data_IF_317621664123
#
_entry.id   IF_317621664123
#
_cell.length_a   1.000
_cell.length_b   1.000
_cell.length_c   1.000
_cell.angle_alpha   90.00
_cell.angle_beta   90.00
_cell.angle_gamma   90.00
#
_symmetry.space_group_name_H-M   'P 1'
#
loop_
_entity.id
_entity.type
_entity.pdbx_description
1 polymer ?
#
# COMPACT_ATOMS: atom_id res chain seq x y z
N UNK A 1 3.93 20.79 13.27
CA UNK A 1 4.91 20.38 13.05
C UNK A 1 5.15 19.20 14.52
N UNK A 2 4.78 17.87 14.43
CA UNK A 2 5.22 17.18 15.48
C UNK A 2 6.64 16.75 15.85
N UNK A 3 7.60 17.36 16.46
CA UNK A 3 8.50 16.89 16.33
C UNK A 3 8.21 15.54 17.75
N UNK A 4 8.35 14.42 16.43
CA UNK A 4 9.04 12.84 17.92
C UNK A 4 9.46 12.95 18.63
N UNK A 5 9.75 13.37 20.00
CA UNK A 5 10.33 13.56 21.02
C UNK A 5 10.92 11.96 21.46
N UNK A 6 11.72 11.63 20.10
CA UNK A 6 12.67 9.83 20.76
C UNK A 6 13.14 9.75 21.69
N UNK A 7 13.47 11.06 23.04
CA UNK A 7 14.04 11.22 23.97
C UNK A 7 13.01 10.21 25.37
N UNK A 8 11.76 10.88 25.19
CA UNK A 8 10.89 10.48 25.99
C UNK A 8 9.92 9.06 25.64
N UNK A 9 10.67 8.37 24.21
CA UNK A 9 9.45 7.35 23.52
C UNK A 9 9.94 6.20 24.52
N UNK A 10 8.92 5.19 25.67
CA UNK A 10 8.65 4.22 26.30
C UNK A 10 8.62 3.31 25.30
N UNK A 11 8.65 2.89 23.75
CA UNK A 11 8.40 2.19 22.84
C UNK A 11 6.62 1.97 23.20
N UNK A 12 6.16 2.54 23.33
CA UNK A 12 4.63 1.79 23.65
C UNK A 12 3.78 2.47 22.10
N UNK A 13 2.90 1.78 21.67
CA UNK A 13 2.18 2.00 20.80
C UNK A 13 1.54 3.83 20.63
N UNK A 14 1.32 3.90 19.23
CA UNK A 14 0.36 5.20 19.29
C UNK A 14 -0.84 4.65 19.34
N UNK A 15 -1.78 5.12 20.29
CA UNK A 15 -3.34 4.26 20.55
C UNK A 15 -4.04 4.64 19.71
N UNK A 16 -3.47 5.79 18.83
CA UNK A 16 -4.72 5.80 17.45
C UNK A 16 -4.76 5.08 16.06
N UNK A 17 -3.11 4.55 15.86
CA UNK A 17 -2.95 4.18 14.98
C UNK A 17 -3.64 2.45 15.75
N UNK A 18 -2.96 1.90 16.57
CA UNK A 18 -3.28 0.47 17.36
C UNK A 18 -4.78 0.44 17.12
N UNK A 19 -5.45 1.55 17.52
CA UNK A 19 -7.03 1.28 17.08
C UNK A 19 -7.47 1.71 15.93
N UNK A 20 -6.75 1.99 15.04
CA UNK A 20 -7.39 1.84 13.25
C UNK A 20 -7.27 0.33 12.89
N UNK A 21 -5.63 -0.19 13.42
CA UNK A 21 -5.25 -1.39 12.86
C UNK A 21 -5.96 -2.97 13.58
N UNK A 22 -6.47 -2.29 14.54
CA UNK A 22 -7.35 -3.34 14.95
C UNK A 22 -9.09 -3.55 14.37
N UNK A 23 -9.49 -2.51 13.86
CA UNK A 23 -11.10 -1.90 13.06
C UNK A 23 -11.16 -2.02 12.11
N UNK A 24 -11.09 -3.04 11.19
CA UNK A 24 -10.89 -2.85 10.06
C UNK A 24 -12.62 -2.40 9.33
N UNK A 25 -12.53 -1.11 9.42
CA UNK A 25 -13.70 -0.45 8.59
C UNK A 25 -14.00 -0.30 7.00
N UNK A 26 -14.64 0.79 6.99
CA UNK A 26 -14.34 1.31 5.33
C UNK A 26 -13.18 2.69 5.55
N UNK A 27 -12.50 2.56 4.47
CA UNK A 27 -11.48 3.63 4.46
C UNK A 27 -10.33 3.28 5.04
N UNK A 28 -10.44 1.86 6.15
CA UNK A 28 -9.47 1.52 6.60
C UNK A 28 -8.00 1.63 6.57
N UNK A 29 -7.42 1.44 5.26
CA UNK A 29 -6.41 1.12 5.16
C UNK A 29 -5.82 2.93 4.54
N UNK A 30 -6.30 4.05 4.11
CA UNK A 30 -6.16 5.30 4.11
C UNK A 30 -6.04 5.34 5.50
N UNK A 31 -7.07 5.25 6.42
CA UNK A 31 -6.87 5.53 7.62
C UNK A 31 -5.66 5.36 8.37
N UNK A 32 -5.02 4.28 8.25
CA UNK A 32 -3.75 3.71 8.73
C UNK A 32 -2.52 4.48 8.05
N UNK A 33 -2.60 4.68 6.67
CA UNK A 33 -1.76 4.87 6.17
C UNK A 33 -1.53 6.26 6.30
N UNK A 34 -2.54 7.33 6.25
CA UNK A 34 -2.79 8.78 6.62
C UNK A 34 -1.75 9.09 8.33
N UNK A 35 -2.25 7.77 9.46
CA UNK A 35 -1.75 7.98 10.97
C UNK A 35 -0.22 7.59 10.56
N UNK A 36 0.31 6.68 9.75
CA UNK A 36 1.53 6.04 9.67
C UNK A 36 2.61 7.32 9.10
N UNK A 37 2.33 8.22 8.24
CA UNK A 37 2.99 9.55 8.06
C UNK A 37 3.67 9.79 9.33
N UNK A 38 3.10 10.08 10.03
CA UNK A 38 3.43 10.86 11.32
C UNK A 38 4.14 9.55 12.31
N UNK A 39 3.94 8.88 12.12
CA UNK A 39 4.37 7.81 13.50
C UNK A 39 5.71 7.60 13.52
N UNK A 40 6.00 6.82 14.50
CA UNK A 40 7.46 6.31 14.84
C UNK A 40 7.25 5.00 14.78
N UNK A 41 7.96 4.10 14.46
CA UNK A 41 7.59 2.57 14.35
C UNK A 41 9.11 2.14 14.73
N UNK A 42 9.16 0.80 15.14
CA UNK A 42 10.21 0.28 15.64
C UNK A 42 11.13 -0.80 14.96
N UNK A 43 12.02 -0.66 13.85
CA UNK A 43 12.64 -1.61 13.58
C UNK A 43 13.39 -2.98 14.23
N UNK A 44 13.99 -3.75 13.72
CA UNK A 44 14.78 -4.94 14.41
C UNK A 44 15.87 -5.23 14.12
N UNK A 45 16.70 -5.14 14.64
CA UNK A 45 18.50 -5.79 14.57
C UNK A 45 18.17 -6.94 15.15
N UNK A 46 19.18 -8.18 14.32
CA UNK A 46 18.92 -9.37 14.95
C UNK A 46 20.52 -9.90 14.98
N UNK A 47 21.24 -10.53 15.58
CA UNK A 47 22.37 -11.35 15.93
C UNK A 47 22.52 -12.20 14.79
N UNK A 48 23.27 -12.25 13.32
CA UNK A 48 23.58 -13.04 12.55
C UNK A 48 24.62 -13.93 12.96
N UNK A 49 24.66 -15.45 13.20
CA UNK A 49 25.26 -16.34 14.25
C UNK A 49 26.18 -17.00 12.76
N UNK A 50 27.23 -16.59 12.14
CA UNK A 50 28.18 -17.36 10.97
C UNK A 50 29.70 -16.72 12.29
N UNK A 51 31.07 -17.10 11.66
CA UNK A 51 32.00 -17.08 12.17
C UNK A 51 32.30 -16.01 13.39
N UNK A 52 31.80 -14.72 12.38
CA UNK A 52 32.01 -13.74 13.06
C UNK A 52 30.45 -13.41 13.32
N UNK A 53 29.80 -12.90 15.01
CA UNK A 53 28.50 -11.96 15.14
C UNK A 53 28.30 -10.68 14.49
N UNK A 54 27.58 -10.74 13.02
CA UNK A 54 27.04 -9.51 12.55
C UNK A 54 26.14 -9.26 12.98
N UNK A 55 25.47 -7.78 13.36
CA UNK A 55 24.48 -7.21 13.47
C UNK A 55 23.60 -6.61 12.34
N UNK A 56 22.47 -7.38 11.83
CA UNK A 56 21.88 -7.07 10.38
C UNK A 56 20.21 -6.70 11.10
N UNK A 57 19.95 -5.87 10.07
CA UNK A 57 18.00 -5.51 9.94
C UNK A 57 17.72 -6.59 9.29
N UNK A 58 16.44 -7.20 10.51
CA UNK A 58 15.84 -7.93 10.38
C UNK A 58 15.08 -8.17 8.77
N UNK A 59 15.06 -8.95 8.03
CA UNK A 59 14.22 -8.92 6.90
C UNK A 59 13.22 -10.48 7.19
N UNK A 60 12.25 -10.94 6.59
CA UNK A 60 11.28 -11.80 6.41
C UNK A 60 10.97 -12.26 4.80
N UNK A 61 11.06 -13.69 4.37
CA UNK A 61 10.83 -13.50 3.06
C UNK A 61 9.54 -15.00 3.06
N UNK A 62 8.94 -14.63 2.10
CA UNK A 62 7.84 -15.22 2.16
C UNK A 62 8.21 -16.55 1.05
N UNK A 63 7.03 -17.81 1.00
CA UNK A 63 6.97 -18.99 0.29
C UNK A 63 7.24 -18.58 -0.92
N UNK A 64 6.95 -17.03 -1.87
CA UNK A 64 6.59 -17.18 -3.38
C UNK A 64 7.74 -16.27 -3.61
N UNK A 65 8.68 -15.82 -2.51
CA UNK A 65 10.46 -15.45 -2.84
C UNK A 65 10.28 -13.71 -2.52
N UNK A 66 9.40 -13.43 -2.09
CA UNK A 66 9.19 -11.54 -1.79
C UNK A 66 9.82 -11.51 -0.21
N UNK A 67 10.38 -10.65 -0.15
CA UNK A 67 10.89 -10.29 0.82
C UNK A 67 10.79 -9.05 1.63
N UNK A 68 10.43 -8.77 2.63
CA UNK A 68 9.93 -7.63 3.37
C UNK A 68 10.70 -7.24 5.02
N UNK A 69 10.91 -5.95 5.09
CA UNK A 69 11.30 -5.47 6.29
C UNK A 69 10.25 -5.74 7.34
N UNK A 70 10.50 -6.30 8.67
CA UNK A 70 9.17 -6.22 9.58
C UNK A 70 9.53 -4.70 10.47
N UNK A 71 8.62 -4.25 10.72
CA UNK A 71 8.46 -3.00 11.48
C UNK A 71 7.71 -3.14 12.57
N UNK A 72 7.44 -2.70 13.72
CA UNK A 72 6.50 -2.36 14.91
C UNK A 72 5.81 -1.73 15.43
N UNK A 73 4.80 -1.25 15.94
CA UNK A 73 4.08 -0.14 16.54
C UNK A 73 4.74 -0.14 17.62
N UNK A 74 5.20 -1.23 18.74
CA UNK A 74 5.85 -1.10 20.14
C UNK A 74 6.44 -1.89 20.75
N UNK A 75 7.13 -1.54 21.56
CA UNK A 75 8.34 -2.74 21.97
C UNK A 75 7.69 -4.27 22.31
N UNK A 76 6.62 -4.07 22.80
CA UNK A 76 5.72 -5.42 22.62
C UNK A 76 5.62 -6.17 21.89
N UNK A 77 4.97 -5.09 20.40
CA UNK A 77 4.86 -6.24 19.36
C UNK A 77 6.19 -7.22 18.89
N UNK A 78 7.65 -6.00 19.03
CA UNK A 78 9.13 -6.35 18.71
C UNK A 78 9.34 -8.08 19.48
N UNK A 79 8.85 -7.70 21.04
CA UNK A 79 9.35 -9.22 22.33
C UNK A 79 8.71 -10.35 21.48
N UNK A 80 7.14 -9.96 20.96
CA UNK A 80 6.23 -11.03 20.42
C UNK A 80 6.82 -12.04 19.38
N UNK A 81 7.74 -11.32 18.61
CA UNK A 81 8.38 -11.57 16.77
C UNK A 81 9.37 -12.57 17.60
N UNK A 82 10.07 -11.39 18.47
CA UNK A 82 11.74 -11.74 18.91
C UNK A 82 11.95 -10.89 19.98
N UNK A 83 12.56 -12.21 21.12
CA UNK A 83 12.81 -11.29 22.41
C UNK A 83 14.30 -10.67 22.38
N UNK A 84 15.37 -11.70 21.69
CA UNK A 84 16.60 -11.21 21.28
C UNK A 84 16.85 -9.95 20.27
N UNK A 85 16.45 -9.51 20.00
CA UNK A 85 15.83 -8.44 18.64
C UNK A 85 16.40 -6.97 19.26
N UNK A 86 17.36 -6.46 18.77
CA UNK A 86 17.05 -4.80 19.32
C UNK A 86 16.67 -4.14 18.66
N UNK A 87 15.68 -2.68 19.24
CA UNK A 87 15.16 -2.06 18.75
C UNK A 87 15.71 -0.79 18.40
N UNK A 88 14.97 -0.51 17.05
CA UNK A 88 15.92 0.78 16.35
C UNK A 88 14.27 1.54 16.08
N UNK A 89 14.09 2.62 16.89
CA UNK A 89 13.31 3.74 16.48
C UNK A 89 13.63 4.43 15.54
N UNK A 90 12.55 4.71 14.34
CA UNK A 90 13.04 5.40 13.18
C UNK A 90 10.93 5.85 12.91
N UNK A 91 10.84 6.73 12.17
CA UNK A 91 9.96 7.39 11.82
C UNK A 91 9.43 6.34 10.13
N UNK A 92 7.90 6.51 10.09
CA UNK A 92 7.61 5.48 9.40
C UNK A 92 8.22 5.54 7.93
N UNK A 93 8.67 7.03 7.58
CA UNK A 93 8.78 7.11 6.08
C UNK A 93 10.31 6.55 5.79
N UNK A 94 11.35 6.76 6.75
CA UNK A 94 12.65 5.96 6.93
C UNK A 94 12.41 4.87 6.83
N UNK A 95 11.70 4.18 7.21
CA UNK A 95 11.72 2.75 6.55
C UNK A 95 11.42 2.54 5.55
N UNK A 96 10.49 3.21 4.97
CA UNK A 96 9.76 3.04 3.35
C UNK A 96 10.84 3.52 2.79
N UNK A 97 11.41 4.02 2.82
CA UNK A 97 12.81 5.09 1.96
C UNK A 97 13.92 3.70 2.18
N UNK A 98 14.35 3.17 3.51
CA UNK A 98 15.35 2.14 3.80
C UNK A 98 14.92 1.04 2.55
N UNK A 99 13.47 0.55 2.88
CA UNK A 99 12.46 -0.41 2.03
C UNK A 99 12.73 -0.80 0.57
N UNK A 100 13.08 0.38 0.03
CA UNK A 100 12.90 0.84 -1.20
C UNK A 100 14.70 0.63 -1.80
N UNK A 101 15.33 1.45 -0.97
CA UNK A 101 16.69 1.19 -1.28
C UNK A 101 17.41 0.26 -1.05
N UNK A 102 17.18 -0.93 -0.83
CA UNK A 102 17.11 -2.04 -0.18
C UNK A 102 16.86 -2.69 -1.36
N UNK A 103 15.76 -2.77 -2.04
CA UNK A 103 15.31 -3.35 -3.16
C UNK A 103 13.86 -4.12 -2.54
N UNK A 104 13.48 -4.36 -1.47
CA UNK A 104 12.65 -5.22 -0.82
C UNK A 104 10.82 -4.73 -1.45
N UNK A 105 10.26 -6.10 -1.29
CA UNK A 105 8.71 -5.80 -1.44
C UNK A 105 8.09 -4.93 -0.91
N UNK A 106 8.12 -4.89 0.64
CA UNK A 106 7.25 -4.61 1.22
C UNK A 106 7.67 -4.29 2.91
N UNK A 107 6.84 -3.40 3.67
CA UNK A 107 6.90 -3.22 5.08
C UNK A 107 6.12 -3.97 5.49
N UNK A 108 6.45 -4.66 6.64
CA UNK A 108 5.27 -5.31 7.11
C UNK A 108 5.25 -5.01 8.67
N UNK A 109 3.88 -4.31 9.01
CA UNK A 109 3.82 -4.06 10.77
C UNK A 109 3.41 -4.92 11.06
N UNK A 110 3.41 -5.28 12.13
CA UNK A 110 3.23 -5.91 14.10
C UNK A 110 3.08 -7.30 13.27
N UNK A 111 4.07 -8.09 12.42
CA UNK A 111 4.05 -9.42 11.91
C UNK A 111 3.38 -10.79 12.65
N UNK A 112 3.76 -10.52 13.67
CA UNK A 112 3.41 -11.79 15.01
C UNK A 112 1.59 -11.64 15.24
N UNK A 113 1.03 -9.98 14.62
CA UNK A 113 -0.17 -10.31 15.64
C UNK A 113 -1.41 -10.16 14.01
N UNK A 114 -2.29 -10.13 14.80
CA UNK A 114 -3.69 -10.46 14.11
C UNK A 114 -4.39 -8.74 13.51
N UNK A 115 -3.65 -7.79 14.16
CA UNK A 115 -3.90 -6.80 13.31
C UNK A 115 -2.95 -6.13 12.58
N UNK A 116 -2.19 -7.40 11.87
CA UNK A 116 -0.77 -6.89 10.84
C UNK A 116 -0.94 -6.11 9.44
N UNK A 117 0.06 -5.43 8.98
CA UNK A 117 -0.93 -4.40 8.15
C UNK A 117 0.88 -4.69 7.03
N UNK A 118 0.20 -4.67 5.63
CA UNK A 118 1.72 -4.92 4.75
C UNK A 118 0.87 -3.53 4.09
N UNK A 119 2.41 -2.96 3.74
CA UNK A 119 2.36 -1.72 3.15
C UNK A 119 3.47 -1.80 1.64
N UNK A 120 3.09 -1.74 0.79
CA UNK A 120 3.87 -2.11 -0.56
C UNK A 120 3.48 -1.48 -2.10
N UNK A 121 3.90 -1.32 -2.75
CA UNK A 121 3.79 -0.82 -4.02
C UNK A 121 3.85 0.48 -3.96
N UNK A 122 2.55 1.55 -4.99
CA UNK A 122 2.39 2.22 -5.19
C UNK A 122 2.63 3.13 -3.36
N UNK A 123 1.41 2.35 -2.60
CA UNK A 123 1.11 3.18 -1.11
C UNK A 123 2.74 2.95 -0.40
N UNK A 124 3.54 2.02 -0.48
CA UNK A 124 4.92 2.13 0.04
C UNK A 124 5.68 3.35 -0.48
N UNK A 125 5.53 3.30 -2.01
CA UNK A 125 6.29 4.89 -2.44
C UNK A 125 5.47 5.77 -2.29
N UNK A 126 4.51 6.17 -1.74
CA UNK A 126 3.89 7.39 -1.13
C UNK A 126 4.77 7.55 -0.03
N UNK A 127 4.72 6.55 0.85
CA UNK A 127 4.79 6.58 2.55
C UNK A 127 6.67 7.17 2.68
N UNK A 128 7.31 6.85 1.95
CA UNK A 128 8.78 7.23 1.45
C UNK A 128 8.80 8.18 1.29
N UNK A 129 8.06 8.99 0.05
CA UNK A 129 8.05 10.10 -0.27
C UNK A 129 7.14 11.72 0.35
N UNK A 130 6.52 11.10 2.02
CA UNK A 130 5.32 11.50 2.35
C UNK A 130 4.77 12.36 1.52
N UNK A 131 4.04 11.37 0.44
CA UNK A 131 2.73 12.22 -0.39
C UNK A 131 1.68 11.52 0.31
N UNK A 132 0.74 11.93 -0.18
CA UNK A 132 -1.08 11.66 -0.10
C UNK A 132 -0.73 9.67 -0.72
N UNK A 133 -1.78 9.09 -0.40
CA UNK A 133 -1.87 7.71 -0.51
C UNK A 133 -3.66 7.90 -1.00
N UNK A 134 -4.00 7.13 -2.23
CA UNK A 134 -5.52 6.94 -2.37
C UNK A 134 -6.05 5.67 -3.07
N UNK A 135 -6.88 5.19 -2.98
CA UNK A 135 -7.43 4.22 -3.10
C UNK A 135 -7.51 4.25 -5.49
N UNK A 136 -7.14 3.73 -5.55
CA UNK A 136 -7.06 3.64 -7.17
C UNK A 136 -8.56 4.11 -8.15
N UNK A 137 -9.70 3.83 -7.31
CA UNK A 137 -10.79 4.47 -7.72
C UNK A 137 -11.25 5.52 -7.09
N UNK A 138 -10.48 6.44 -5.98
CA UNK A 138 -10.51 7.51 -5.90
C UNK A 138 -9.23 8.62 -6.03
N UNK A 139 -8.31 8.50 -6.97
CA UNK A 139 -7.32 8.48 -7.33
C UNK A 139 -7.69 9.38 -8.43
N UNK A 140 -7.17 10.76 -8.32
CA UNK A 140 -7.97 11.54 -9.31
C UNK A 140 -6.88 11.39 -10.55
N UNK A 141 -6.08 11.40 -10.70
CA UNK A 141 -5.09 10.99 -12.44
C UNK A 141 -5.42 9.60 -12.50
N UNK A 142 -5.95 8.58 -12.22
CA UNK A 142 -6.44 7.14 -12.56
C UNK A 142 -7.66 7.38 -12.88
N UNK A 143 -8.50 8.03 -12.31
CA UNK A 143 -9.51 8.66 -13.39
C UNK A 143 -9.75 9.45 -14.37
N UNK A 144 -9.13 10.52 -14.51
CA UNK A 144 -8.74 11.20 -15.43
C UNK A 144 -8.15 9.87 -16.38
N UNK A 145 -7.21 9.26 -16.37
CA UNK A 145 -6.84 8.50 -17.20
C UNK A 145 -7.53 8.27 -18.22
N UNK A 146 -8.74 7.24 -17.03
CA UNK A 146 -9.61 6.21 -17.96
C UNK A 146 -10.25 6.78 -18.24
N UNK A 147 -11.63 8.05 -17.84
CA UNK A 147 -11.99 8.99 -18.96
C UNK A 147 -11.70 9.30 -19.71
N UNK A 148 -10.07 10.10 -20.28
CA UNK A 148 -9.45 10.23 -21.42
C UNK A 148 -9.93 9.25 -22.15
N UNK A 149 -9.16 7.79 -22.29
CA UNK A 149 -8.84 6.97 -22.84
C UNK A 149 -10.32 6.45 -23.37
N UNK A 150 -11.60 6.15 -22.75
CA UNK A 150 -12.94 6.17 -22.87
C UNK A 150 -12.92 7.09 -23.67
N UNK A 151 -13.49 8.14 -22.99
CA UNK A 151 -14.56 9.39 -23.88
C UNK A 151 -13.71 10.00 -25.14
N UNK A 152 -12.50 9.42 -25.38
CA UNK A 152 -11.86 9.40 -26.56
C UNK A 152 -13.16 9.10 -27.79
N UNK A 153 -13.67 7.62 -27.08
CA UNK A 153 -14.51 7.04 -28.70
C UNK A 153 -15.89 7.50 -28.54
N UNK A 154 -16.57 8.12 -29.84
CA UNK A 154 -17.59 8.80 -30.10
C UNK A 154 -18.73 7.85 -29.80
N UNK A 155 -18.72 6.85 -29.20
CA UNK A 155 -19.67 5.90 -28.70
C UNK A 155 -19.64 5.61 -27.13
N UNK A 156 -18.85 6.64 -26.34
CA UNK A 156 -18.88 6.03 -24.94
C UNK A 156 -19.72 7.82 -24.81
N UNK A 157 -20.72 7.62 -23.67
CA UNK A 157 -21.91 8.30 -23.61
C UNK A 157 -20.85 8.64 -22.30
N UNK A 158 -20.84 7.60 -21.18
CA UNK A 158 -20.57 8.36 -19.91
C UNK A 158 -19.27 6.90 -19.14
N UNK A 159 -18.41 7.22 -18.02
CA UNK A 159 -18.04 6.19 -17.44
C UNK A 159 -18.23 6.43 -16.23
N UNK A 160 -18.17 5.50 -15.36
CA UNK A 160 -18.03 5.18 -13.73
C UNK A 160 -17.11 4.37 -13.42
N UNK A 161 -16.69 4.89 -12.42
CA UNK A 161 -15.40 3.83 -12.03
C UNK A 161 -15.65 4.07 -10.32
N UNK A 162 -15.53 2.57 -10.20
CA UNK A 162 -15.51 2.25 -8.52
C UNK A 162 -14.65 1.17 -7.80
N UNK A 163 -14.63 0.90 -6.79
CA UNK A 163 -14.06 -0.33 -6.62
C UNK A 163 -14.23 -1.43 -6.72
N UNK A 164 -12.99 -2.30 -7.21
CA UNK A 164 -13.33 -3.25 -7.79
C UNK A 164 -13.47 -4.40 -7.04
N UNK A 165 -13.70 -5.52 -7.11
CA UNK A 165 -13.80 -6.73 -5.89
C UNK A 165 -12.88 -7.43 -6.08
N UNK A 166 -12.22 -8.41 -7.11
CA UNK A 166 -10.97 -8.85 -7.22
C UNK A 166 -9.55 -8.58 -7.86
N UNK A 167 -10.06 -6.96 -8.30
CA UNK A 167 -9.29 -6.05 -8.79
C UNK A 167 -9.33 -5.09 -8.36
N UNK A 168 -8.73 -3.98 -8.63
CA UNK A 168 -8.28 -2.50 -8.27
C UNK A 168 -9.57 -1.38 -8.19
N UNK A 169 -9.81 -1.86 -9.81
CA UNK A 169 -10.96 -1.18 -10.16
C UNK A 169 -11.57 -1.76 -11.03
N UNK A 170 -13.62 -1.13 -10.83
CA UNK A 170 -14.58 -1.29 -11.70
C UNK A 170 -14.83 -0.36 -12.48
N UNK A 171 -14.52 -0.47 -13.71
CA UNK A 171 -15.11 0.47 -15.01
C UNK A 171 -15.97 0.13 -15.80
N UNK A 172 -17.27 0.66 -15.58
CA UNK A 172 -18.77 0.72 -15.84
C UNK A 172 -18.86 1.99 -17.23
N UNK A 173 -18.41 1.11 -18.77
CA UNK A 173 -18.77 2.48 -19.92
C UNK A 173 -20.06 2.21 -20.23
N UNK A 174 -20.76 3.34 -20.63
CA UNK A 174 -22.22 3.62 -21.06
C UNK A 174 -21.70 3.67 -22.65
N UNK A 175 -22.94 3.06 -23.00
CA UNK A 175 -22.78 3.16 -24.94
C UNK A 175 -23.82 2.26 -25.51
N UNK A 176 -24.07 2.62 -26.43
CA UNK A 176 -24.69 1.44 -27.71
C UNK A 176 -24.17 0.10 -27.57
N UNK A 177 -25.12 -1.01 -27.68
CA UNK A 177 -24.41 -2.16 -27.58
C UNK A 177 -23.72 -2.79 -28.86
N UNK A 178 -23.18 -1.87 -29.87
CA UNK A 178 -21.79 -2.58 -30.56
C UNK A 178 -20.65 -2.22 -30.14
N UNK A 179 -20.42 -0.91 -29.17
CA UNK A 179 -19.44 -0.90 -28.36
C UNK A 179 -19.04 -1.75 -27.44
N UNK A 180 -19.54 -3.20 -27.48
CA UNK A 180 -18.85 -4.21 -26.87
C UNK A 180 -17.93 -4.80 -27.55
N UNK A 181 -17.31 -4.89 -29.35
CA UNK A 181 -16.36 -5.51 -29.56
C UNK A 181 -15.26 -4.04 -29.30
N UNK A 182 -15.42 -2.89 -29.08
CA UNK A 182 -14.19 -2.04 -28.35
C UNK A 182 -13.85 -1.96 -27.19
N UNK A 183 -14.88 -2.74 -26.38
CA UNK A 183 -14.48 -2.44 -25.00
C UNK A 183 -12.78 -3.33 -24.19
N UNK A 184 -12.53 -4.54 -25.61
CA UNK A 184 -11.65 -4.84 -25.34
C UNK A 184 -9.97 -4.19 -25.38
N UNK A 185 -10.36 -3.76 -26.47
CA UNK A 185 -9.29 -2.38 -27.17
C UNK A 185 -9.12 -1.55 -26.14
N UNK A 186 -10.07 -0.89 -25.36
CA UNK A 186 -10.08 -0.12 -24.24
C UNK A 186 -9.14 -0.69 -23.10
N UNK A 187 -9.51 -2.09 -22.93
CA UNK A 187 -8.86 -2.19 -21.69
C UNK A 187 -7.39 -2.38 -21.66
N UNK A 188 -7.28 -3.20 -22.80
CA UNK A 188 -5.71 -3.01 -23.22
C UNK A 188 -5.32 -1.70 -23.11
N UNK A 189 -5.59 -0.29 -23.83
CA UNK A 189 -5.30 0.81 -23.72
C UNK A 189 -5.31 1.33 -22.26
N UNK A 190 -6.20 0.92 -21.63
CA UNK A 190 -6.07 1.29 -19.68
C UNK A 190 -4.69 0.82 -19.49
N UNK A 191 -5.02 -0.71 -19.15
CA UNK A 191 -3.65 -1.14 -18.80
C UNK A 191 -2.20 -1.10 -19.27
N UNK A 192 -1.85 -0.39 -20.25
CA UNK A 192 -0.83 0.07 -20.46
C UNK A 192 -0.20 1.29 -20.38
N UNK A 193 -1.23 1.89 -19.67
CA UNK A 193 -1.01 3.23 -18.79
C UNK A 193 0.22 2.66 -17.73
N UNK A 194 1.36 3.77 -17.77
CA UNK A 194 2.41 3.76 -16.60
C UNK A 194 1.57 3.72 -15.13
N UNK A 195 0.50 5.06 -15.22
CA UNK A 195 -0.01 5.34 -13.89
C UNK A 195 -0.93 4.22 -13.36
N UNK A 196 -1.48 3.58 -14.68
CA UNK A 196 -2.54 2.38 -13.99
C UNK A 196 -1.73 1.23 -13.37
N UNK A 197 -0.74 1.05 -14.30
CA UNK A 197 0.55 -0.16 -13.61
C UNK A 197 0.80 0.02 -12.66
N UNK A 198 1.16 1.51 -12.06
CA UNK A 198 1.51 1.68 -11.01
C UNK A 198 0.76 1.73 -9.75
N UNK A 199 -0.50 2.42 -10.07
CA UNK A 199 -1.10 2.71 -8.95
C UNK A 199 -2.56 1.44 -8.72
N UNK A 200 -2.50 0.66 -9.73
CA UNK A 200 -3.89 -0.15 -9.50
C UNK A 200 -3.17 -1.23 -10.39
N UNK A 201 -1.99 -1.65 -9.54
CA UNK A 201 -1.62 -3.90 -10.10
C UNK A 201 -2.15 -4.59 -10.30
N UNK A 202 -3.54 -4.84 -9.44
CA UNK A 202 -4.27 -6.01 -9.76
C UNK A 202 -5.26 -5.24 -11.32
N UNK A 203 -5.35 -4.15 -11.92
CA UNK A 203 -5.67 -4.16 -13.02
C UNK A 203 -7.50 -3.49 -12.92
N UNK A 204 -7.90 -3.73 -13.67
CA UNK A 204 -9.42 -3.00 -14.08
C UNK A 204 -10.22 -4.31 -14.87
N UNK A 205 -11.43 -4.38 -14.24
CA UNK A 205 -12.91 -4.99 -15.07
C UNK A 205 -13.44 -4.40 -15.62
N UNK A 206 -13.78 -4.34 -17.33
CA UNK A 206 -14.25 -3.25 -17.68
C UNK A 206 -16.05 -4.12 -17.99
N UNK A 207 -16.65 -3.55 -18.02
CA UNK A 207 -18.20 -3.65 -18.15
C UNK A 207 -18.85 -2.50 -19.26
N UNK A 208 -20.00 -3.39 -20.11
CA UNK A 208 -20.67 -2.12 -20.78
C UNK A 208 -22.42 -2.50 -20.46
N UNK A 209 -22.39 -0.85 -19.79
CA UNK A 209 -23.92 -1.10 -19.97
C UNK A 209 -24.18 -0.02 -21.03
N UNK A 210 -25.13 -0.89 -21.63
CA UNK A 210 -26.17 -0.31 -22.58
C UNK A 210 -26.98 0.44 -22.56
N UNK A 211 -27.11 1.77 -23.23
CA UNK A 211 -28.04 2.19 -23.31
C UNK A 211 -28.27 2.22 -24.68
N UNK A 212 -30.18 2.72 -24.54
CA UNK A 212 -31.55 1.96 -25.41
C UNK A 212 -31.30 3.87 -26.15
#
# INVERSE_FOLDING_TARGET
>A
MSTLDLNNDKGQSDPVLLALLQNKGNDYEKLVFNRLKNSRLIGAIVAKKDENVEMMQALFSSNDGKVAMPVFTSLDELTKWNKEARPIPLVAHDFAQQTIDQELDALILDISSDHRFVIQGYMLSCLAKNQEWNYPHQDSEVIDTIEKICLKHKNVSKVEITKGVDCDLHVNIYGPPDLANEVIGLGKEIVEQEIIRERAPLGADLFLTPLL
#
